data_IF_189413006117
#
_entry.id   IF_189413006117
#
_cell.length_a   1.000
_cell.length_b   1.000
_cell.length_c   1.000
_cell.angle_alpha   90.00
_cell.angle_beta   90.00
_cell.angle_gamma   90.00
#
_symmetry.space_group_name_H-M   'P 1'
#
loop_
_entity.id
_entity.type
_entity.pdbx_description
1 polymer ?
#
# COMPACT_ATOMS: atom_id res chain seq x y z
N UNK A 1 -19.07 -7.18 -4.44
CA UNK A 1 -18.09 -6.10 -4.88
C UNK A 1 -17.38 -7.23 -5.80
N UNK A 2 -16.72 -6.97 -7.21
CA UNK A 2 -16.42 -7.87 -8.17
C UNK A 2 -15.00 -8.11 -7.93
N UNK A 3 -14.24 -9.18 -7.91
CA UNK A 3 -12.74 -9.59 -7.25
C UNK A 3 -11.83 -9.26 -9.09
N UNK A 4 -10.85 -8.94 -9.38
CA UNK A 4 -9.70 -8.60 -9.98
C UNK A 4 -9.55 -10.07 -10.82
N UNK A 5 -9.78 -10.15 -11.84
CA UNK A 5 -9.29 -11.36 -12.90
C UNK A 5 -7.57 -11.59 -12.04
N UNK A 6 -7.41 -13.15 -12.64
CA UNK A 6 -6.14 -13.66 -11.90
C UNK A 6 -5.06 -12.63 -12.89
N UNK A 7 -5.29 -12.23 -14.23
CA UNK A 7 -4.13 -11.00 -15.16
C UNK A 7 -4.44 -10.22 -14.72
N UNK A 8 -5.08 -9.56 -14.07
CA UNK A 8 -5.35 -8.14 -13.76
C UNK A 8 -4.91 -7.17 -12.63
N UNK A 9 -4.27 -6.04 -12.87
CA UNK A 9 -3.35 -5.54 -12.30
C UNK A 9 -4.13 -3.82 -11.81
N UNK A 10 -3.72 -3.74 -10.79
CA UNK A 10 -4.41 -1.91 -9.91
C UNK A 10 -3.16 -1.07 -9.77
N UNK A 11 -3.01 -0.05 -10.19
CA UNK A 11 -2.33 1.33 -9.24
C UNK A 11 -3.42 1.19 -7.79
N UNK A 12 -2.33 1.35 -7.06
CA UNK A 12 -2.92 1.40 -5.52
C UNK A 12 -2.58 3.16 -5.20
N UNK A 13 -3.32 3.93 -5.22
CA UNK A 13 -2.72 5.04 -4.16
C UNK A 13 -3.14 5.56 -3.07
N UNK A 14 -2.77 5.71 -2.32
CA UNK A 14 -2.86 6.12 -0.65
C UNK A 14 -2.43 7.52 -0.84
N UNK A 15 -3.08 8.38 0.08
CA UNK A 15 -3.03 9.38 0.85
C UNK A 15 -3.24 9.64 2.22
N UNK A 16 -2.11 10.44 2.77
CA UNK A 16 -2.60 10.69 4.64
C UNK A 16 -2.66 8.63 5.13
N UNK A 17 -3.09 8.71 6.24
CA UNK A 17 -3.17 7.36 6.56
C UNK A 17 -3.35 6.37 5.52
N UNK A 18 -3.86 6.91 4.66
CA UNK A 18 -4.55 5.54 3.98
C UNK A 18 -3.51 4.88 2.84
N UNK A 19 -2.12 5.21 2.84
CA UNK A 19 -0.81 4.62 3.12
C UNK A 19 -0.43 3.16 3.61
N UNK A 20 -0.79 3.47 4.97
CA UNK A 20 -0.66 2.30 5.78
C UNK A 20 -1.12 1.46 5.39
N UNK A 21 -3.05 1.67 5.53
CA UNK A 21 -3.79 -0.04 4.95
C UNK A 21 -3.89 -0.13 3.52
N UNK A 22 -2.61 0.51 2.53
CA UNK A 22 -2.11 0.08 1.62
C UNK A 22 -0.98 -0.86 1.45
N UNK A 23 0.22 -0.28 2.57
CA UNK A 23 0.82 -1.48 2.85
C UNK A 23 0.88 -3.04 3.01
N UNK A 24 -0.13 -3.02 3.86
CA UNK A 24 -0.84 -3.99 3.93
C UNK A 24 -1.05 -4.91 3.01
N UNK A 25 -2.03 -4.32 2.13
CA UNK A 25 -2.68 -4.95 0.68
C UNK A 25 -1.33 -5.22 -0.48
N UNK A 26 -0.22 -4.50 -0.43
CA UNK A 26 1.04 -4.74 -0.86
C UNK A 26 1.34 -5.85 -0.83
N UNK A 27 1.85 -6.61 0.85
CA UNK A 27 2.54 -7.73 1.29
C UNK A 27 1.11 -8.58 1.10
N UNK A 28 -0.29 -8.71 1.05
CA UNK A 28 -0.83 -9.65 1.05
C UNK A 28 -1.33 -10.06 -0.60
N UNK A 29 -1.38 -9.03 -1.65
CA UNK A 29 -1.53 -9.47 -2.49
C UNK A 29 -0.39 -8.94 -3.88
N UNK A 30 0.56 -9.03 -3.70
CA UNK A 30 2.13 -8.05 -4.29
C UNK A 30 1.79 -8.20 -6.22
N UNK A 31 1.07 -9.76 -6.19
CA UNK A 31 0.86 -10.18 -7.71
C UNK A 31 -0.02 -8.90 -8.56
N UNK A 32 -1.01 -8.86 -7.72
CA UNK A 32 -2.44 -7.69 -8.41
C UNK A 32 -2.06 -6.01 -8.34
N UNK A 33 -0.54 -6.04 -7.90
CA UNK A 33 -0.71 -4.43 -7.98
C UNK A 33 0.73 -4.54 -9.11
N UNK A 34 0.42 -3.74 -10.10
CA UNK A 34 1.54 -3.01 -10.92
C UNK A 34 2.23 -2.18 -10.62
N UNK A 35 2.00 -1.19 -9.82
CA UNK A 35 2.29 -0.46 -8.70
C UNK A 35 1.32 0.50 -7.55
N UNK A 36 2.44 1.32 -6.62
CA UNK A 36 2.03 2.08 -5.36
C UNK A 36 2.39 3.29 -5.56
N UNK A 37 1.61 4.23 -5.06
CA UNK A 37 1.73 5.81 -5.14
C UNK A 37 1.27 6.03 -4.21
N UNK A 38 2.41 7.29 -2.83
CA UNK A 38 1.88 7.37 -2.07
C UNK A 38 1.83 9.07 -2.07
N UNK A 39 0.51 8.88 -1.70
CA UNK A 39 -0.02 10.57 -1.76
C UNK A 39 0.69 11.48 -0.80
N UNK A 40 1.41 12.60 -0.11
CA UNK A 40 1.74 12.92 1.04
C UNK A 40 1.39 11.97 2.36
N UNK A 41 1.61 10.71 2.21
CA UNK A 41 0.81 9.38 2.79
C UNK A 41 2.18 8.56 3.34
N UNK A 42 1.71 7.99 4.66
CA UNK A 42 2.60 7.11 5.83
C UNK A 42 2.91 5.86 4.22
N UNK A 43 4.62 5.80 4.55
CA UNK A 43 5.14 4.58 3.83
C UNK A 43 5.96 4.13 4.82
N UNK A 44 5.13 2.85 5.19
CA UNK A 44 6.14 1.70 6.27
C UNK A 44 6.48 0.92 4.97
N UNK A 45 7.78 0.26 6.07
CA UNK A 45 8.69 -0.57 5.18
C UNK A 45 9.20 -1.86 6.10
N UNK A 46 9.95 -2.62 5.57
CA UNK A 46 11.11 -3.69 6.37
C UNK A 46 11.68 -3.22 7.37
N UNK A 47 12.15 -2.03 7.36
CA UNK A 47 12.54 -1.26 8.36
C UNK A 47 12.28 -0.29 8.80
N UNK A 48 11.26 0.51 8.66
CA UNK A 48 10.51 1.86 8.62
C UNK A 48 9.34 0.99 9.32
N UNK A 49 9.08 1.03 10.43
CA UNK A 49 8.36 0.69 11.10
C UNK A 49 6.99 1.96 11.39
N UNK A 50 5.46 1.14 11.51
CA UNK A 50 4.79 1.93 12.10
C UNK A 50 4.79 3.05 13.37
N UNK A 51 5.60 2.49 14.41
CA UNK A 51 5.94 3.30 15.48
C UNK A 51 6.87 4.48 15.09
N UNK A 52 7.91 4.11 14.59
CA UNK A 52 9.22 4.68 13.48
C UNK A 52 8.11 6.35 12.71
N UNK A 53 6.86 5.30 12.05
CA UNK A 53 6.80 6.69 11.38
C UNK A 53 5.41 7.89 12.02
N UNK A 54 5.41 7.23 13.03
CA UNK A 54 4.26 8.02 14.10
C UNK A 54 5.27 9.22 14.93
N UNK A 55 5.97 9.18 14.97
CA UNK A 55 7.12 9.25 16.14
C UNK A 55 8.02 10.53 15.41
N UNK A 56 8.14 10.10 14.39
CA UNK A 56 9.19 11.36 13.30
C UNK A 56 8.09 12.68 13.29
#
# INVERSE_FOLDING_TARGET
>A
MASLKPKERVVLVGHSLGGLGMSVVMERFPEKISAAVFVTAFMPGPNLTYITIFEE
#
